data_IF_051205262322
#
_entry.id   IF_051205262322
#
_cell.length_a   1.000
_cell.length_b   1.000
_cell.length_c   1.000
_cell.angle_alpha   90.00
_cell.angle_beta   90.00
_cell.angle_gamma   90.00
#
_symmetry.space_group_name_H-M   'P 1'
#
loop_
_entity.id
_entity.type
_entity.pdbx_description
1 polymer ?
#
# COMPACT_ATOMS: atom_id res chain seq x y z
N UNK A 1 14.09 5.36 -2.07
CA UNK A 1 12.20 5.67 -2.59
C UNK A 1 11.39 5.47 -1.70
N UNK A 2 10.27 5.85 -0.75
CA UNK A 2 9.38 5.57 -0.04
C UNK A 2 7.79 5.53 -0.04
N UNK A 3 7.34 5.34 -1.61
CA UNK A 3 6.08 5.11 -2.03
C UNK A 3 5.71 4.03 -1.71
N UNK A 4 5.90 3.06 -1.83
CA UNK A 4 5.32 1.60 -1.41
C UNK A 4 5.10 1.62 -0.34
N UNK A 5 6.02 2.14 0.65
CA UNK A 5 6.11 2.03 2.22
C UNK A 5 5.18 3.04 2.53
N UNK A 6 4.78 4.30 2.02
CA UNK A 6 3.52 5.02 2.50
C UNK A 6 2.39 4.34 2.09
N UNK A 7 1.96 3.75 0.81
CA UNK A 7 0.88 3.21 -0.04
C UNK A 7 0.54 1.99 1.40
N UNK A 8 1.13 1.08 1.83
CA UNK A 8 0.95 0.52 2.73
C UNK A 8 0.60 1.10 3.90
N UNK A 9 0.91 1.92 4.59
CA UNK A 9 0.45 2.73 5.97
C UNK A 9 -0.64 3.12 5.56
N UNK A 10 -1.14 4.03 4.35
CA UNK A 10 -2.45 4.39 3.93
C UNK A 10 -3.57 3.05 3.71
N UNK A 11 -2.82 2.35 3.58
CA UNK A 11 -3.87 0.82 3.13
C UNK A 11 -4.33 0.57 4.19
N UNK A 12 -3.07 0.24 5.52
CA UNK A 12 -3.65 0.20 6.88
C UNK A 12 -4.37 0.72 7.43
N UNK A 13 -4.73 2.28 7.05
CA UNK A 13 -5.49 3.02 7.69
C UNK A 13 -7.06 2.54 7.18
N UNK A 14 -7.27 2.35 6.29
CA UNK A 14 -8.31 1.87 5.38
C UNK A 14 -8.46 2.84 3.75
N UNK A 15 -7.47 3.20 3.52
CA UNK A 15 -7.62 3.94 2.13
C UNK A 15 -7.67 3.10 1.28
N UNK A 16 -8.53 3.67 0.13
CA UNK A 16 -8.72 2.40 -1.06
C UNK A 16 -7.61 3.23 -2.20
N UNK A 17 -7.57 2.18 -3.27
CA UNK A 17 -6.99 2.48 -4.32
C UNK A 17 -7.08 3.97 -4.98
N UNK A 18 -8.10 4.17 -4.94
CA UNK A 18 -8.43 5.57 -5.13
C UNK A 18 -7.79 6.81 -4.66
N UNK A 19 -7.74 6.43 -3.14
CA UNK A 19 -7.30 7.43 -2.39
C UNK A 19 -6.05 7.69 -2.54
N UNK A 20 -5.36 6.54 -2.45
CA UNK A 20 -3.45 6.17 -3.08
C UNK A 20 -3.14 7.11 -4.03
N UNK A 21 -3.92 6.77 -5.33
CA UNK A 21 -3.66 7.44 -6.69
C UNK A 21 -3.90 9.00 -6.66
N UNK A 22 -5.01 9.51 -5.71
CA UNK A 22 -5.52 11.07 -5.40
C UNK A 22 -4.33 11.52 -4.76
N UNK A 23 -3.52 11.13 -3.41
CA UNK A 23 -2.77 11.11 -3.00
C UNK A 23 -1.24 11.45 -3.98
N UNK A 24 -1.24 10.74 -4.87
CA UNK A 24 -0.07 10.80 -5.85
C UNK A 24 1.38 9.91 -4.96
N UNK A 25 0.91 9.10 -4.73
CA UNK A 25 1.80 8.11 -4.18
C UNK A 25 1.94 7.09 -5.00
N UNK A 26 1.14 6.26 -5.82
CA UNK A 26 1.08 5.77 -7.32
C UNK A 26 -0.03 5.63 -8.23
N UNK A 27 -0.09 5.08 -8.91
CA UNK A 27 -1.30 4.83 -9.92
C UNK A 27 -2.53 4.10 -9.26
N UNK A 28 -3.51 4.21 -10.01
CA UNK A 28 -4.72 3.36 -9.12
C UNK A 28 -4.37 1.53 -9.65
N UNK A 29 -3.55 1.78 -11.55
CA UNK A 29 -3.03 -0.13 -11.51
C UNK A 29 -2.55 -0.22 -10.57
N UNK A 30 -1.64 0.43 -10.19
CA UNK A 30 -0.41 -0.04 -9.79
C UNK A 30 -0.74 -0.12 -8.05
N UNK A 31 -1.60 0.62 -7.37
CA UNK A 31 -2.13 0.53 -6.22
C UNK A 31 -2.69 -0.58 -6.03
N UNK A 32 -3.15 -0.95 -6.71
CA UNK A 32 -4.28 -2.39 -7.09
C UNK A 32 -3.37 -3.43 -6.90
N UNK A 33 -2.65 -3.17 -7.59
CA UNK A 33 -1.49 -4.45 -7.79
C UNK A 33 -0.73 -4.83 -6.63
N UNK A 34 0.14 -3.34 -5.91
CA UNK A 34 0.90 -3.36 -5.09
C UNK A 34 -0.13 -4.31 -3.48
N UNK A 35 -1.57 -3.93 -3.31
CA UNK A 35 -2.36 -4.27 -2.28
C UNK A 35 -2.68 -5.95 -2.74
N UNK A 36 -2.73 -6.62 -3.98
CA UNK A 36 -2.46 -7.91 -3.76
C UNK A 36 -1.49 -8.55 -3.15
N UNK A 37 -0.32 -7.98 -3.78
CA UNK A 37 1.01 -8.01 -3.26
C UNK A 37 0.97 -8.02 -1.61
N UNK A 38 0.78 -7.26 -0.86
CA UNK A 38 0.68 -6.78 0.22
C UNK A 38 -0.10 -7.75 1.09
N UNK A 39 -1.44 -7.81 0.38
CA UNK A 39 -2.50 -8.67 1.10
C UNK A 39 -1.47 -10.52 1.12
N UNK A 40 -0.88 -10.50 -0.39
CA UNK A 40 -0.64 -12.40 -0.47
C UNK A 40 0.59 -12.39 0.79
N UNK A 41 1.19 -11.00 0.99
CA UNK A 41 2.52 -11.25 1.81
C UNK A 41 2.15 -11.15 2.90
N UNK A 42 0.90 -10.58 3.42
CA UNK A 42 0.53 -9.98 4.95
C UNK A 42 0.88 -9.10 5.42
N UNK A 43 1.31 -7.76 4.44
CA UNK A 43 2.15 -6.84 5.39
C UNK A 43 0.70 -5.82 5.00
N UNK A 44 -0.18 -6.29 5.03
CA UNK A 44 -1.81 -5.09 5.71
C UNK A 44 -1.91 -5.37 6.78
N UNK A 45 -1.86 -6.54 7.62
CA UNK A 45 -1.86 -6.60 9.29
C UNK A 45 -1.27 -5.53 9.90
N UNK A 46 -1.73 -5.05 10.93
CA UNK A 46 -1.21 -3.64 11.15
C UNK A 46 0.13 -4.26 12.45
N UNK A 47 0.84 -5.29 12.29
CA UNK A 47 1.37 -5.69 13.51
C UNK A 47 2.52 -6.20 12.79
N UNK A 48 2.21 -6.79 11.16
CA UNK A 48 3.19 -6.79 10.34
C UNK A 48 4.63 -6.18 10.29
N UNK A 49 5.78 -6.43 10.18
CA UNK A 49 6.62 -5.87 9.82
C UNK A 49 6.34 -4.99 8.36
N UNK A 50 6.87 -3.51 7.81
CA UNK A 50 6.81 -3.15 6.75
C UNK A 50 8.05 -3.91 5.95
N UNK A 51 7.63 -4.01 4.44
CA UNK A 51 9.29 -4.06 3.50
C UNK A 51 10.20 -3.19 3.70
N UNK A 52 11.46 -4.00 3.59
CA UNK A 52 12.54 -2.76 3.44
C UNK A 52 12.76 -2.80 1.60
N UNK A 53 12.71 -1.05 1.13
CA UNK A 53 12.37 -1.23 0.26
C UNK A 53 13.77 -1.24 -0.55
#
# INVERSE_FOLDING_TARGET
MHHHRQALLRMRQGDSDRDIAEARIMGRRKAGQWRQLAQAQGWLEPQAPLPDE
#
